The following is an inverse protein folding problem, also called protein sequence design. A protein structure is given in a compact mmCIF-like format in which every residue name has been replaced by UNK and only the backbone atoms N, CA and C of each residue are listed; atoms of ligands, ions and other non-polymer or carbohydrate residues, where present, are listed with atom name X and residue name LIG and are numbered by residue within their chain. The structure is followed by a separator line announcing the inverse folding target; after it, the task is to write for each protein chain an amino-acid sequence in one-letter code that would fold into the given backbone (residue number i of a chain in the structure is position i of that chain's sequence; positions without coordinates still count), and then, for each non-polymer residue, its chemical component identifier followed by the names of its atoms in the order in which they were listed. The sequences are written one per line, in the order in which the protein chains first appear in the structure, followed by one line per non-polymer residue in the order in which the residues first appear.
data_IF_674855614978
#
_entry.id   IF_674855614978
#
_cell.length_a   1.000
_cell.length_b   1.000
_cell.length_c   1.000
_cell.angle_alpha   90.00
_cell.angle_beta   90.00
_cell.angle_gamma   90.00
#
_symmetry.space_group_name_H-M   'P 1'
#
loop_
_entity.id
_entity.type
_entity.pdbx_description
1 polymer ?
#
# COMPACT_ATOMS: atom_id res chain seq x y z
N UNK A 1 -56.81 -16.12 44.57
CA UNK A 1 -56.37 -15.82 43.60
C UNK A 1 -57.37 -16.02 42.62
N UNK A 2 -58.54 -15.56 41.85
CA UNK A 2 -59.24 -15.95 40.82
C UNK A 2 -58.05 -15.43 39.56
N UNK A 3 -57.72 -16.80 38.78
CA UNK A 3 -57.03 -16.93 37.63
C UNK A 3 -57.86 -16.30 36.10
N UNK A 4 -57.65 -15.44 35.57
CA UNK A 4 -58.72 -15.41 34.27
C UNK A 4 -58.38 -16.08 33.12
N UNK A 5 -59.27 -16.90 32.92
CA UNK A 5 -58.70 -17.70 31.01
C UNK A 5 -58.87 -16.47 30.06
N UNK A 6 -58.49 -16.80 29.31
CA UNK A 6 -57.71 -15.95 28.15
C UNK A 6 -58.09 -16.70 26.68
N UNK A 7 -58.20 -15.91 25.89
CA UNK A 7 -58.16 -16.85 24.17
C UNK A 7 -57.78 -16.04 23.25
N UNK A 8 -57.36 -16.81 22.70
CA UNK A 8 -56.60 -16.19 21.30
C UNK A 8 -57.59 -15.57 20.31
N UNK A 9 -57.47 -14.55 19.73
CA UNK A 9 -58.45 -13.42 19.14
C UNK A 9 -58.39 -13.39 17.45
N UNK A 10 -57.17 -14.67 16.94
CA UNK A 10 -57.21 -15.17 15.48
C UNK A 10 -57.14 -16.36 15.41
N UNK A 11 -57.56 -16.98 14.14
CA UNK A 11 -57.61 -18.27 13.89
C UNK A 11 -56.51 -19.26 14.07
N UNK A 12 -55.40 -18.14 14.21
CA UNK A 12 -53.68 -19.18 14.42
C UNK A 12 -54.01 -19.36 16.12
N UNK A 13 -54.35 -20.69 16.59
CA UNK A 13 -54.58 -20.66 18.26
C UNK A 13 -52.82 -21.35 18.43
N UNK A 14 -51.49 -21.75 17.97
CA UNK A 14 -50.71 -22.07 18.49
C UNK A 14 -49.69 -20.76 18.93
N UNK A 15 -48.71 -21.52 19.53
CA UNK A 15 -47.83 -20.21 20.30
C UNK A 15 -46.65 -20.62 19.44
N UNK A 16 -46.70 -19.99 18.58
CA UNK A 16 -45.24 -20.30 17.50
C UNK A 16 -44.37 -18.62 17.65
N UNK A 17 -42.94 -18.58 17.29
CA UNK A 17 -42.00 -17.23 17.11
C UNK A 17 -43.06 -16.39 16.60
N UNK A 18 -43.90 -16.22 15.74
CA UNK A 18 -44.44 -15.03 14.82
C UNK A 18 -46.10 -14.77 15.57
N UNK A 19 -46.58 -15.59 16.29
CA UNK A 19 -47.43 -15.42 17.13
C UNK A 19 -47.29 -15.71 18.62
N UNK A 20 -46.55 -14.70 19.11
CA UNK A 20 -46.72 -14.61 20.63
C UNK A 20 -47.59 -13.52 20.95
N UNK A 21 -48.01 -13.61 21.93
CA UNK A 21 -49.34 -12.79 22.55
C UNK A 21 -48.65 -12.10 24.10
N UNK A 22 -49.23 -10.40 23.90
CA UNK A 22 -48.53 -10.05 25.10
C UNK A 22 -50.10 -10.06 25.81
N UNK A 23 -50.42 -10.12 27.54
CA UNK A 23 -51.65 -9.88 28.42
C UNK A 23 -51.83 -8.50 28.24
N UNK A 24 -53.13 -7.85 27.97
CA UNK A 24 -53.37 -6.30 28.37
C UNK A 24 -54.28 -6.46 29.34
N UNK A 25 -54.54 -5.40 30.62
CA UNK A 25 -55.44 -5.06 30.94
C UNK A 25 -56.20 -4.04 30.25
N UNK A 26 -57.50 -4.55 29.98
CA UNK A 26 -58.53 -3.21 29.29
C UNK A 26 -59.39 -2.61 30.22
N UNK A 27 -59.29 -1.34 29.69
CA UNK A 27 -60.16 0.18 30.77
C UNK A 27 -61.46 -0.89 31.44
N UNK A 28 -61.78 -1.44 31.01
CA UNK A 28 -63.34 -2.66 30.98
C UNK A 28 -62.66 -3.34 31.79
N UNK A 29 -61.75 -3.30 32.85
CA UNK A 29 -61.19 -4.67 33.62
C UNK A 29 -60.93 -6.00 33.22
N UNK A 30 -60.67 -6.42 31.70
CA UNK A 30 -60.66 -7.60 31.55
C UNK A 30 -59.00 -7.77 31.09
N UNK A 31 -58.98 -9.19 30.82
CA UNK A 31 -57.63 -9.56 30.43
C UNK A 31 -57.67 -9.89 29.24
N UNK A 32 -56.90 -9.31 28.32
CA UNK A 32 -56.92 -9.95 27.08
C UNK A 32 -55.69 -10.05 26.29
N UNK A 33 -55.67 -11.38 25.21
CA UNK A 33 -54.56 -11.43 24.29
C UNK A 33 -54.32 -10.45 23.04
N UNK A 34 -52.95 -9.91 23.25
CA UNK A 34 -52.90 -8.49 22.01
C UNK A 34 -51.78 -9.45 21.26
N UNK A 35 -52.02 -9.64 20.03
CA UNK A 35 -50.42 -9.87 19.11
C UNK A 35 -49.25 -8.77 19.38
N UNK A 36 -48.29 -9.48 19.87
CA UNK A 36 -46.68 -8.89 19.69
C UNK A 36 -46.09 -8.57 18.50
N UNK A 37 -45.50 -7.67 17.90
CA UNK A 37 -45.29 -7.75 16.80
C UNK A 37 -43.50 -8.22 17.15
N UNK A 38 -42.87 -9.08 15.48
CA UNK A 38 -41.55 -9.57 16.10
C UNK A 38 -40.63 -8.74 15.80
N UNK A 39 -39.55 -8.96 16.69
CA UNK A 39 -38.56 -7.63 16.99
C UNK A 39 -37.80 -8.24 15.67
N UNK A 40 -36.97 -6.68 15.59
CA UNK A 40 -35.43 -6.92 14.54
C UNK A 40 -34.30 -6.95 15.64
N UNK A 41 -33.55 -7.79 15.53
CA UNK A 41 -32.11 -8.03 16.24
C UNK A 41 -31.31 -6.03 15.61
N UNK A 42 -31.88 -5.78 14.31
CA UNK A 42 -31.50 -4.14 13.94
C UNK A 42 -30.03 -4.45 13.06
N UNK A 43 -29.40 -3.49 12.21
CA UNK A 43 -28.24 -3.21 11.89
C UNK A 43 -27.40 -3.88 12.06
N UNK A 44 -26.58 -4.64 11.92
CA UNK A 44 -24.76 -5.71 12.31
C UNK A 44 -23.96 -4.90 11.17
N UNK A 45 -22.52 -4.81 11.96
CA UNK A 45 -21.49 -4.59 10.63
C UNK A 45 -21.51 -6.44 10.09
N UNK A 46 -21.20 -6.08 9.05
CA UNK A 46 -20.29 -7.51 8.01
C UNK A 46 -20.20 -8.95 8.83
N UNK A 47 -20.39 -10.10 8.61
CA UNK A 47 -20.27 -11.66 9.34
C UNK A 47 -19.10 -11.43 9.53
N UNK A 48 -17.88 -11.34 8.59
CA UNK A 48 -16.42 -11.32 8.25
C UNK A 48 -16.02 -10.88 9.16
N UNK A 49 -16.27 -9.17 9.75
CA UNK A 49 -15.62 -8.26 10.43
C UNK A 49 -16.15 -8.39 12.19
N UNK A 50 -17.11 -9.97 12.46
CA UNK A 50 -17.44 -9.84 13.76
C UNK A 50 -18.97 -9.78 13.75
N UNK A 51 -19.86 -9.55 12.91
CA UNK A 51 -21.43 -9.55 13.26
C UNK A 51 -21.87 -8.29 14.38
N UNK A 52 -21.00 -7.48 14.69
CA UNK A 52 -21.44 -6.58 15.91
C UNK A 52 -22.84 -5.54 15.62
N UNK A 53 -23.62 -5.62 16.57
CA UNK A 53 -24.35 -4.53 16.60
C UNK A 53 -23.90 -2.90 16.40
N UNK A 54 -24.26 -1.84 15.05
CA UNK A 54 -24.38 -0.97 15.10
C UNK A 54 -24.37 0.29 15.30
N UNK A 55 -23.97 0.85 16.98
CA UNK A 55 -24.63 2.25 17.59
C UNK A 55 -24.43 3.32 16.91
N UNK A 56 -26.04 3.63 17.41
CA UNK A 56 -26.64 5.21 17.00
C UNK A 56 -27.90 4.76 15.79
N UNK A 57 -27.89 3.29 15.61
CA UNK A 57 -28.73 2.70 14.66
C UNK A 57 -30.14 1.84 15.25
N UNK A 58 -31.32 2.62 15.26
CA UNK A 58 -32.19 2.12 15.61
C UNK A 58 -32.50 -0.26 15.23
N UNK A 59 -33.35 -0.33 16.07
CA UNK A 59 -33.30 -2.09 15.73
C UNK A 59 -35.05 -2.06 15.05
N UNK A 60 -34.82 -1.53 13.98
CA UNK A 60 -36.55 -1.30 12.83
C UNK A 60 -36.59 -2.45 12.47
N UNK A 61 -37.90 -3.19 12.51
CA UNK A 61 -38.17 -4.47 11.68
C UNK A 61 -38.66 -4.25 10.00
N UNK A 62 -38.73 -4.86 8.93
CA UNK A 62 -38.63 -4.31 7.52
C UNK A 62 -39.92 -3.48 7.20
N UNK A 63 -41.34 -3.61 7.91
CA UNK A 63 -42.12 -2.46 7.64
C UNK A 63 -41.98 -1.42 8.57
N UNK A 64 -41.62 -1.17 9.67
CA UNK A 64 -40.68 0.10 10.41
C UNK A 64 -39.86 0.76 10.03
N UNK A 65 -38.46 0.03 9.31
CA UNK A 65 -37.79 0.74 8.96
C UNK A 65 -37.88 1.29 7.23
N UNK A 66 -38.91 0.63 6.34
CA UNK A 66 -39.42 1.30 5.36
C UNK A 66 -40.21 2.85 5.53
N UNK A 67 -40.60 3.12 6.51
CA UNK A 67 -41.37 4.13 6.76
C UNK A 67 -40.70 5.45 7.67
N UNK A 68 -38.98 4.57 8.50
CA UNK A 68 -38.17 5.69 9.43
C UNK A 68 -37.13 6.65 8.41
N UNK A 69 -37.36 7.85 9.16
CA UNK A 69 -36.23 8.38 8.58
C UNK A 69 -34.93 7.83 8.30
N UNK A 70 -33.61 8.29 7.71
CA UNK A 70 -32.32 8.30 7.21
C UNK A 70 -31.86 8.05 8.15
N UNK A 71 -32.08 9.07 9.01
CA UNK A 71 -31.22 9.47 10.40
C UNK A 71 -31.12 8.21 11.48
N UNK A 72 -32.56 7.30 11.33
CA UNK A 72 -32.80 6.41 12.46
C UNK A 72 -32.19 5.39 11.87
N UNK A 73 -31.73 5.42 11.06
CA UNK A 73 -30.75 3.64 10.38
C UNK A 73 -29.68 4.05 10.10
N UNK A 74 -28.80 5.31 9.87
CA UNK A 74 -27.92 5.24 9.41
C UNK A 74 -27.01 6.35 10.23
N UNK A 75 -25.73 6.64 10.36
CA UNK A 75 -24.47 7.69 10.72
C UNK A 75 -24.37 8.34 9.45
N UNK A 76 -23.87 9.79 10.06
CA UNK A 76 -23.38 10.99 9.13
C UNK A 76 -22.27 10.38 8.55
N UNK A 77 -21.23 9.36 9.13
CA UNK A 77 -19.70 9.39 8.35
C UNK A 77 -19.89 8.07 7.46
N UNK A 78 -18.80 8.27 6.40
CA UNK A 78 -18.24 6.88 5.50
C UNK A 78 -19.10 5.82 6.09
N UNK A 79 -19.88 4.87 5.19
CA UNK A 79 -19.91 3.83 5.60
C UNK A 79 -20.65 3.57 6.65
N UNK A 80 -21.67 4.79 7.29
CA UNK A 80 -22.68 5.00 7.88
C UNK A 80 -23.38 3.76 8.32
N UNK A 81 -23.95 3.16 9.13
CA UNK A 81 -24.90 1.69 8.65
C UNK A 81 -24.41 0.50 8.45
N UNK A 82 -23.42 0.58 8.17
CA UNK A 82 -22.83 -1.07 7.29
C UNK A 82 -21.26 -1.21 8.22
N UNK A 83 -20.78 -0.34 8.78
CA UNK A 83 -19.33 -0.13 9.53
C UNK A 83 -19.53 0.35 10.98
N UNK A 84 -18.15 0.03 11.83
CA UNK A 84 -18.50 0.13 13.08
C UNK A 84 -17.14 2.00 12.70
N UNK A 85 -17.08 2.65 13.77
CA UNK A 85 -16.13 3.71 13.36
C UNK A 85 -14.65 3.07 13.25
N UNK A 86 -14.36 1.76 14.15
CA UNK A 86 -12.84 1.25 14.48
C UNK A 86 -12.68 0.52 13.15
N UNK A 87 -13.73 -0.19 12.38
CA UNK A 87 -13.37 -0.57 10.97
C UNK A 87 -13.02 0.36 9.74
N UNK A 88 -14.15 1.71 10.03
CA UNK A 88 -13.69 2.63 9.03
C UNK A 88 -12.91 3.39 9.03
N UNK A 89 -11.88 3.78 10.25
CA UNK A 89 -10.49 4.22 10.77
C UNK A 89 -9.40 3.43 10.33
N UNK A 90 -10.04 1.72 10.19
CA UNK A 90 -8.44 0.72 9.72
C UNK A 90 -8.60 1.28 8.32
N UNK A 91 -9.90 1.10 7.66
CA UNK A 91 -9.68 0.90 6.49
C UNK A 91 -8.88 2.53 5.63
N UNK A 92 -8.96 3.82 6.32
CA UNK A 92 -8.46 4.33 6.39
C UNK A 92 -7.23 4.44 6.07
N UNK A 93 -6.94 4.66 7.63
CA UNK A 93 -5.15 3.82 7.69
C UNK A 93 -4.96 3.05 7.27
N UNK A 94 -4.94 2.49 6.64
CA UNK A 94 -4.77 1.00 5.79
C UNK A 94 -4.62 1.48 4.61
N UNK A 95 -5.58 1.97 3.69
CA UNK A 95 -5.61 2.76 2.72
C UNK A 95 -4.14 3.58 2.41
N UNK A 96 -4.27 4.26 3.43
CA UNK A 96 -3.13 5.19 3.34
C UNK A 96 -1.65 5.05 3.51
N UNK A 97 -1.28 4.47 4.20
CA UNK A 97 -0.04 3.57 4.58
C UNK A 97 0.30 2.45 3.06
N UNK A 98 -0.58 1.82 2.51
CA UNK A 98 -0.10 0.84 1.45
C UNK A 98 -0.29 1.91 0.49
N UNK A 99 -0.56 2.80 0.53
CA UNK A 99 -0.54 3.72 -1.13
C UNK A 99 0.70 4.91 -0.96
N UNK A 100 1.04 4.85 0.39
CA UNK A 100 2.63 5.71 0.54
C UNK A 100 3.64 4.61 0.47
N UNK A 101 2.99 3.63 0.90
CA UNK A 101 4.46 1.87 0.84
C UNK A 101 4.93 1.91 -0.47
N UNK A 102 3.35 1.77 -1.63
CA UNK A 102 3.65 1.59 -3.05
C UNK A 102 4.90 2.96 -3.64
N UNK A 103 4.05 4.50 -3.45
CA UNK A 103 4.80 5.38 -3.82
C UNK A 103 6.27 5.32 -3.77
N UNK A 104 6.66 4.75 -2.71
CA UNK A 104 8.02 4.88 -2.18
C UNK A 104 8.76 3.24 -2.81
N UNK A 105 8.06 2.33 -2.69
CA UNK A 105 8.53 1.07 -3.78
C UNK A 105 8.65 1.95 -4.97
N UNK A 106 7.67 2.35 -5.75
CA UNK A 106 7.98 3.02 -6.82
C UNK A 106 9.33 3.92 -7.26
N UNK A 107 9.41 4.56 -6.10
CA UNK A 107 10.18 5.57 -6.33
C UNK A 107 11.72 4.86 -6.01
N UNK A 108 12.13 4.15 -5.19
CA UNK A 108 13.17 3.46 -4.98
C UNK A 108 13.61 2.77 -6.41
N UNK A 109 12.44 2.16 -6.98
CA UNK A 109 13.22 1.32 -8.18
C UNK A 109 13.38 2.30 -9.45
N UNK A 110 12.29 3.40 -9.48
CA UNK A 110 13.16 4.55 -10.71
C UNK A 110 14.10 5.17 -10.60
N UNK A 111 14.63 5.25 -9.27
CA UNK A 111 15.96 5.65 -8.47
C UNK A 111 17.18 4.86 -9.02
N UNK A 112 16.81 3.17 -8.99
CA UNK A 112 17.41 2.24 -8.90
C UNK A 112 18.18 2.11 -10.49
N UNK A 113 17.09 2.30 -11.42
CA UNK A 113 16.68 2.19 -12.65
C UNK A 113 17.87 3.26 -13.39
N UNK A 114 17.58 4.43 -12.82
CA UNK A 114 18.32 6.41 -13.20
C UNK A 114 19.67 5.84 -13.00
N UNK A 115 20.12 5.23 -11.74
CA UNK A 115 21.45 5.26 -11.48
C UNK A 115 22.38 4.14 -12.22
N UNK A 116 21.49 2.80 -12.28
CA UNK A 116 22.34 1.84 -13.19
C UNK A 116 22.13 2.55 -14.80
N UNK A 117 21.37 3.01 -15.09
CA UNK A 117 21.58 3.78 -16.37
C UNK A 117 23.11 5.02 -16.72
N UNK A 118 22.96 5.99 -15.25
CA UNK A 118 24.17 6.70 -15.43
C UNK A 118 25.42 5.84 -15.00
N UNK A 119 25.24 4.81 -14.71
CA UNK A 119 26.34 4.34 -14.43
C UNK A 119 26.94 3.33 -15.71
N UNK A 120 25.99 3.13 -16.58
CA UNK A 120 26.45 2.27 -17.57
C UNK A 120 26.54 3.76 -19.05
N UNK A 121 26.06 4.91 -18.53
CA UNK A 121 26.38 5.83 -19.47
C UNK A 121 28.00 6.68 -19.00
N UNK A 122 27.82 6.29 -18.27
CA UNK A 122 29.99 7.10 -17.99
C UNK A 122 30.93 6.05 -17.78
N UNK A 123 30.77 4.54 -17.10
CA UNK A 123 31.33 3.09 -17.97
C UNK A 123 31.20 3.22 -19.58
N UNK A 124 30.34 3.83 -20.56
CA UNK A 124 30.53 3.57 -21.90
C UNK A 124 31.76 4.74 -22.56
N UNK A 125 31.41 6.63 -22.02
CA UNK A 125 32.40 7.41 -22.21
C UNK A 125 33.79 7.59 -21.81
N UNK A 126 33.75 6.64 -20.64
CA UNK A 126 34.74 6.45 -19.79
C UNK A 126 36.35 5.19 -21.27
N UNK A 127 35.19 4.21 -21.37
CA UNK A 127 36.05 3.25 -22.34
C UNK A 127 36.23 3.67 -23.74
N UNK A 128 35.62 5.16 -23.94
CA UNK A 128 35.74 5.78 -25.77
C UNK A 128 36.57 6.20 -25.04
N UNK A 129 37.08 7.15 -24.04
CA UNK A 129 38.30 8.13 -23.97
C UNK A 129 39.40 7.34 -23.45
N UNK A 130 39.68 6.12 -23.15
CA UNK A 130 40.54 5.34 -22.74
C UNK A 130 40.71 4.30 -24.15
N UNK A 131 40.24 4.29 -24.98
CA UNK A 131 40.33 3.48 -26.33
C UNK A 131 41.03 4.47 -27.32
N UNK A 132 40.27 6.10 -27.60
CA UNK A 132 41.22 7.25 -27.70
C UNK A 132 42.33 7.23 -27.69
N UNK A 133 42.63 7.12 -26.31
CA UNK A 133 44.50 7.73 -25.87
C UNK A 133 44.89 6.12 -26.22
N UNK A 134 44.44 5.06 -25.92
CA UNK A 134 45.19 4.13 -26.40
C UNK A 134 45.78 3.77 -28.35
N UNK A 135 44.64 4.29 -28.85
CA UNK A 135 44.87 4.65 -30.24
C UNK A 135 45.69 5.65 -30.59
N UNK A 136 45.64 6.82 -30.15
CA UNK A 136 46.10 8.19 -30.14
C UNK A 136 48.10 7.80 -29.83
N UNK A 137 48.49 6.82 -28.69
CA UNK A 137 49.38 6.75 -28.42
C UNK A 137 50.18 5.16 -29.35
N UNK A 138 48.89 4.70 -30.07
CA UNK A 138 49.28 3.43 -30.61
C UNK A 138 50.15 4.22 -32.29
N UNK A 139 49.03 5.17 -32.54
CA UNK A 139 49.35 6.10 -34.18
C UNK A 139 50.71 6.68 -33.88
N UNK A 140 50.58 7.48 -33.01
CA UNK A 140 52.13 8.35 -32.21
C UNK A 140 53.25 7.60 -32.75
N UNK A 141 53.38 6.02 -32.10
CA UNK A 141 54.49 5.12 -31.79
C UNK A 141 55.14 4.54 -33.49
N UNK A 142 53.78 4.82 -34.30
CA UNK A 142 53.74 3.94 -35.45
C UNK A 142 54.36 5.19 -36.50
N UNK A 143 54.12 6.57 -36.03
CA UNK A 143 54.09 7.59 -37.30
C UNK A 143 56.05 8.13 -36.94
N UNK A 144 55.81 8.16 -35.83
CA UNK A 144 57.64 8.13 -35.31
C UNK A 144 58.87 7.40 -35.66
N UNK A 145 58.65 5.99 -35.90
CA UNK A 145 58.95 4.99 -36.47
C UNK A 145 58.76 5.38 -38.36
N UNK A 146 57.93 5.47 -38.86
CA UNK A 146 57.95 5.71 -39.97
C UNK A 146 58.69 6.90 -40.67
N UNK A 147 58.32 8.26 -39.67
CA UNK A 147 59.53 9.32 -40.00
C UNK A 147 60.94 9.16 -40.12
N UNK A 148 61.41 7.77 -39.42
CA UNK A 148 62.70 7.36 -39.43
C UNK A 148 62.93 6.77 -40.38
N UNK A 149 62.51 6.18 -40.89
CA UNK A 149 62.15 5.39 -42.09
C UNK A 149 62.78 6.25 -43.65
N UNK A 150 62.04 7.63 -43.79
CA UNK A 150 62.03 8.36 -44.63
C UNK A 150 62.64 9.34 -44.63
N UNK A 151 63.53 9.55 -43.34
CA UNK A 151 64.88 10.48 -43.91
C UNK A 151 66.19 9.86 -43.59
N UNK A 152 66.88 9.09 -44.49
CA UNK A 152 68.05 8.99 -44.47
C UNK A 152 68.73 10.13 -44.33
N UNK A 153 69.52 9.95 -43.22
CA UNK A 153 70.29 11.21 -42.36
C UNK A 153 71.78 10.63 -42.76
N UNK A 154 72.28 11.67 -43.66
CA UNK A 154 73.59 12.26 -44.02
C UNK A 154 74.67 11.64 -42.63
N UNK A 155 75.64 10.72 -42.59
CA UNK A 155 76.35 10.14 -41.51
C UNK A 155 76.69 11.33 -40.38
N UNK A 156 75.91 11.40 -39.40
CA UNK A 156 76.54 11.71 -37.63
C UNK A 156 77.39 10.26 -37.30
N UNK A 157 78.93 10.91 -37.18
CA UNK A 157 80.01 10.33 -36.38
C UNK A 157 79.24 9.98 -35.13
N UNK A 158 79.70 9.00 -34.57
CA UNK A 158 79.81 7.93 -33.02
C UNK A 158 80.49 8.54 -32.59
N UNK A 159 80.17 9.44 -31.28
CA UNK A 159 81.37 9.95 -30.15
C UNK A 159 81.52 8.76 -28.90
N UNK A 160 81.71 8.16 -28.95
CA UNK A 160 82.08 7.16 -27.69
C UNK A 160 83.25 8.06 -26.82
N UNK A 161 82.13 8.80 -25.59
CA UNK A 161 82.69 8.94 -24.57
C UNK A 161 82.33 8.08 -23.31
N UNK A 162 83.75 8.02 -23.41
CA UNK A 162 84.69 7.09 -22.06
C UNK A 162 84.12 7.26 -20.14
N UNK A 163 83.63 6.40 -19.70
CA UNK A 163 83.13 6.58 -18.17
C UNK A 163 84.31 6.81 -17.73
N UNK A 164 84.86 7.76 -16.45
CA UNK A 164 85.65 7.62 -15.71
C UNK A 164 85.54 6.90 -14.73
N UNK A 165 86.91 6.42 -14.38
CA UNK A 165 87.27 5.15 -12.93
C UNK A 165 88.06 5.94 -12.11
N UNK A 166 87.00 5.81 -10.59
CA UNK A 166 87.44 6.01 -9.69
C UNK A 166 88.11 7.20 -9.00
N UNK A 167 87.72 8.04 -7.84
CA UNK A 167 88.46 8.81 -7.01
C UNK A 167 87.15 8.41 -5.73
N UNK A 168 87.73 8.31 -4.54
CA UNK A 168 86.99 7.40 -3.33
C UNK A 168 86.44 8.42 -2.75
N UNK A 169 85.04 8.27 -1.76
CA UNK A 169 84.97 8.29 -0.57
C UNK A 169 85.31 9.30 0.32
N UNK A 170 83.67 9.72 0.61
CA UNK A 170 83.95 9.79 2.55
C UNK A 170 82.85 10.31 2.89
N UNK A 171 82.60 9.06 3.88
CA UNK A 171 80.88 9.52 4.55
C UNK A 171 80.66 10.56 5.75
N UNK A 172 79.61 10.93 5.52
CA UNK A 172 78.72 10.90 6.94
C UNK A 172 76.91 10.66 7.02
#
# INVERSE_FOLDING_TARGET
MACPRVQYRRRMHYATRGNRMKLVRTPGNRLVMQKRAKRSQGPHTPWVLGHKRLAGTKALRHTEARLASRHQKSTSRPYGGVLSHEQVRDRILRAFLIEEQRIVKRALKARAKSQKEKKRRDAKKKRKEEKKAAISKKIAKKIGARSALTKKPAAKKRTTAKAPVGATLKKK
#
